data_IF_386701010610
#
_entry.id   IF_386701010610
#
_cell.length_a   1.000
_cell.length_b   1.000
_cell.length_c   1.000
_cell.angle_alpha   90.00
_cell.angle_beta   90.00
_cell.angle_gamma   90.00
#
_symmetry.space_group_name_H-M   'P 1'
#
loop_
_entity.id
_entity.type
_entity.pdbx_description
1 polymer ?
#
# COMPACT_ATOMS: atom_id res chain seq x y z
N UNK A 1 -3.72 12.92 -12.70
CA UNK A 1 -2.62 11.85 -13.26
C UNK A 1 -1.83 11.73 -12.02
N UNK A 2 -2.18 10.33 -11.30
CA UNK A 2 -1.81 9.52 -10.49
C UNK A 2 -0.27 9.18 -10.88
N UNK A 3 1.08 8.88 -10.28
CA UNK A 3 2.29 8.57 -10.70
C UNK A 3 2.05 7.02 -9.79
N UNK A 4 2.59 6.46 -10.66
CA UNK A 4 2.69 4.82 -10.26
C UNK A 4 4.25 3.91 -10.48
N UNK A 5 4.43 3.17 -9.45
CA UNK A 5 5.56 2.14 -9.78
C UNK A 5 5.17 0.74 -9.84
N UNK A 6 5.42 0.36 -10.97
CA UNK A 6 5.52 -1.25 -11.17
C UNK A 6 6.39 -2.02 -10.75
N UNK A 7 6.21 -2.67 -9.57
CA UNK A 7 7.36 -3.19 -9.20
C UNK A 7 7.07 -4.94 -9.11
N UNK A 8 7.46 -5.82 -9.65
CA UNK A 8 7.28 -7.53 -10.31
C UNK A 8 7.98 -7.71 -8.75
N UNK A 9 8.74 -7.28 -7.94
CA UNK A 9 9.02 -7.96 -6.28
C UNK A 9 8.54 -8.24 -5.55
N UNK A 10 7.18 -7.38 -5.35
CA UNK A 10 6.77 -7.23 -4.23
C UNK A 10 5.26 -8.03 -3.76
N UNK A 11 5.24 -8.68 -3.17
CA UNK A 11 4.24 -9.61 -3.03
C UNK A 11 2.61 -8.82 -2.60
N UNK A 12 2.99 -7.86 -2.45
CA UNK A 12 1.54 -7.13 -2.68
C UNK A 12 1.66 -5.44 -2.58
N UNK A 13 0.67 -5.05 -3.09
CA UNK A 13 0.72 -3.37 -3.82
C UNK A 13 0.32 -2.35 -2.68
N UNK A 14 0.78 -1.40 -2.85
CA UNK A 14 0.93 -0.59 -1.79
C UNK A 14 0.64 1.17 -1.63
N UNK A 15 -0.13 1.68 -1.14
CA UNK A 15 -0.09 2.94 -1.80
C UNK A 15 0.38 3.97 -0.11
N UNK A 16 0.97 5.05 -0.57
CA UNK A 16 1.47 6.18 0.06
C UNK A 16 -0.06 7.18 1.11
N UNK A 17 0.67 6.65 2.40
CA UNK A 17 -0.23 7.29 3.06
C UNK A 17 -0.88 8.78 3.23
N UNK A 18 0.31 9.40 2.70
CA UNK A 18 -0.31 11.07 2.46
C UNK A 18 -1.17 10.99 1.22
N UNK A 19 -0.67 10.51 -0.03
CA UNK A 19 -1.45 10.08 -1.16
C UNK A 19 -2.94 10.10 -0.71
N UNK A 20 -3.36 8.83 0.27
CA UNK A 20 -4.62 8.19 0.76
C UNK A 20 -5.17 9.34 1.55
N UNK A 21 -4.21 10.41 2.38
CA UNK A 21 -5.12 11.59 3.00
C UNK A 21 -5.39 12.72 2.05
N UNK A 22 -4.59 13.21 1.72
CA UNK A 22 -4.75 14.42 0.75
C UNK A 22 -5.74 13.86 -0.17
N UNK A 23 -6.37 12.70 -0.90
CA UNK A 23 -7.88 12.09 -1.79
C UNK A 23 -8.85 11.65 -0.81
N UNK A 24 -8.71 11.76 0.22
CA UNK A 24 -9.93 11.46 1.30
C UNK A 24 -10.20 9.75 1.26
N UNK A 25 -9.24 9.58 1.23
CA UNK A 25 -10.10 7.89 0.93
C UNK A 25 -9.78 7.13 2.60
N UNK A 26 -11.15 6.05 2.91
CA UNK A 26 -11.39 5.28 3.72
C UNK A 26 -10.15 3.89 4.28
N UNK A 27 -9.59 4.64 5.43
CA UNK A 27 -8.76 3.26 6.03
C UNK A 27 -9.39 2.57 6.88
N UNK A 28 -8.84 1.52 6.36
CA UNK A 28 -9.65 0.23 6.99
C UNK A 28 -8.43 -0.53 8.17
N UNK A 29 -8.38 -0.10 9.08
CA UNK A 29 -7.40 -0.53 10.62
C UNK A 29 -7.48 -1.98 10.41
N UNK A 30 -6.17 -2.36 10.47
CA UNK A 30 -6.47 -4.49 10.94
C UNK A 30 -5.92 -4.88 12.73
N UNK A 31 -7.00 -5.52 12.84
CA UNK A 31 -6.84 -6.07 14.55
C UNK A 31 -5.30 -6.56 14.65
N UNK A 32 -4.57 -7.37 14.12
CA UNK A 32 -3.40 -7.54 13.97
C UNK A 32 -2.27 -7.25 13.05
N UNK A 33 -1.35 -5.85 13.00
CA UNK A 33 -0.51 -5.69 12.04
C UNK A 33 0.59 -6.59 11.46
N UNK A 34 0.67 -6.60 10.46
CA UNK A 34 1.48 -7.79 9.61
C UNK A 34 2.85 -7.14 9.33
N UNK A 35 3.42 -8.04 9.89
CA UNK A 35 5.48 -7.42 9.85
C UNK A 35 5.95 -7.62 8.69
N UNK A 36 6.44 -6.61 7.91
CA UNK A 36 7.03 -6.54 7.05
C UNK A 36 8.71 -6.52 7.17
N UNK A 37 9.62 -7.56 6.39
CA UNK A 37 10.81 -7.98 6.59
C UNK A 37 11.34 -7.53 4.77
N UNK A 38 12.30 -7.18 4.91
CA UNK A 38 13.78 -6.88 4.48
C UNK A 38 13.97 -8.23 3.32
N UNK A 39 14.10 -7.74 1.98
CA UNK A 39 14.99 -8.82 1.20
C UNK A 39 16.07 -10.09 1.98
N UNK A 40 16.83 -9.04 2.85
CA UNK A 40 17.55 -9.99 4.14
C UNK A 40 17.40 -10.38 4.61
N UNK A 41 15.79 -10.60 5.01
CA UNK A 41 15.78 -11.03 6.30
C UNK A 41 15.02 -10.22 7.31
N UNK A 42 15.47 -8.96 7.43
CA UNK A 42 15.94 -8.48 8.63
C UNK A 42 14.25 -7.82 9.07
N UNK A 43 13.63 -7.49 10.75
CA UNK A 43 12.68 -7.38 10.44
C UNK A 43 12.75 -5.25 10.00
N UNK A 44 11.60 -4.84 9.68
CA UNK A 44 11.58 -3.86 9.40
C UNK A 44 10.79 -3.14 10.48
N UNK A 45 11.48 -2.79 11.71
CA UNK A 45 11.20 -2.17 12.57
C UNK A 45 10.24 -1.23 12.87
N UNK A 46 9.99 -0.28 11.59
CA UNK A 46 8.84 0.49 11.77
C UNK A 46 7.39 0.64 10.88
N UNK A 47 8.04 -0.68 10.17
CA UNK A 47 6.83 -0.34 8.80
C UNK A 47 5.91 -1.65 9.42
N UNK A 48 5.44 -2.35 10.05
CA UNK A 48 4.22 -3.34 10.30
C UNK A 48 2.75 -2.37 9.38
N UNK A 49 2.54 -3.35 8.76
CA UNK A 49 1.14 -3.13 8.15
C UNK A 49 0.20 -3.08 8.86
N UNK A 50 -0.63 -1.80 8.90
CA UNK A 50 -1.46 -1.76 10.10
C UNK A 50 -3.02 -1.22 9.42
N UNK A 51 -2.87 -0.49 8.18
CA UNK A 51 -4.00 -0.43 7.52
C UNK A 51 -3.96 -0.78 5.81
N UNK A 52 -5.51 -1.05 5.65
CA UNK A 52 -5.25 -1.11 4.17
C UNK A 52 -6.49 -0.41 3.84
N UNK A 53 -6.51 -0.03 1.81
CA UNK A 53 -7.40 0.47 1.39
C UNK A 53 -7.73 -0.36 0.34
N UNK A 54 -8.94 -0.49 -0.35
CA UNK A 54 -9.52 -0.43 -1.28
C UNK A 54 -10.15 0.12 -2.30
N UNK A 55 -9.10 0.36 -3.92
CA UNK A 55 -9.52 1.48 -4.97
C UNK A 55 -10.12 0.01 -5.79
N UNK A 56 -11.10 0.95 -6.46
CA UNK A 56 -11.22 0.18 -8.31
C UNK A 56 -10.28 1.05 -9.25
N UNK A 57 -9.60 0.45 -9.61
CA UNK A 57 -8.40 1.24 -10.68
C UNK A 57 -8.59 0.68 -11.70
N UNK A 58 -8.38 1.89 -12.52
CA UNK A 58 -8.60 1.55 -14.33
C UNK A 58 -7.07 1.89 -15.02
N UNK A 59 -7.20 1.00 -15.50
CA UNK A 59 -5.30 0.56 -16.26
C UNK A 59 -5.94 0.89 -17.85
N UNK A 60 -5.84 1.29 -18.56
CA UNK A 60 -6.31 1.59 -19.85
C UNK A 60 -8.06 1.38 -19.82
N UNK A 61 -8.57 0.19 -20.64
CA UNK A 61 -9.38 -0.62 -20.73
C UNK A 61 -10.05 -1.44 -19.59
N UNK A 62 -8.54 -1.40 -18.67
CA UNK A 62 -9.59 -2.64 -17.27
C UNK A 62 -9.42 -2.27 -16.19
N UNK A 63 -10.11 -2.68 -15.62
CA UNK A 63 -10.19 -2.29 -14.53
C UNK A 63 -10.29 -3.49 -13.03
N UNK A 64 -9.65 -3.21 -12.02
CA UNK A 64 -9.46 -4.04 -11.16
C UNK A 64 -9.75 -3.46 -9.65
N UNK A 65 -9.88 -4.27 -8.76
CA UNK A 65 -10.39 -4.03 -7.40
C UNK A 65 -9.09 -4.25 -6.55
N UNK A 66 -8.33 -3.23 -6.50
CA UNK A 66 -6.85 -3.37 -5.74
C UNK A 66 -6.94 -2.95 -4.16
N UNK A 67 -6.66 -4.39 -3.44
CA UNK A 67 -6.54 -4.00 -1.72
C UNK A 67 -4.81 -4.00 -1.50
N UNK A 68 -4.72 -2.23 -1.52
CA UNK A 68 -3.46 -1.45 -1.25
C UNK A 68 -2.94 -1.19 0.34
N UNK A 69 -1.78 -1.97 0.58
CA UNK A 69 -1.39 -1.70 2.08
C UNK A 69 -1.31 -0.17 2.04
N UNK A 70 -1.50 0.47 3.33
CA UNK A 70 -1.25 1.58 2.97
C UNK A 70 0.20 2.08 4.15
N UNK A 71 1.46 2.48 3.39
CA UNK A 71 2.59 2.39 3.87
C UNK A 71 3.27 4.03 3.65
N UNK A 72 4.08 4.56 5.00
CA UNK A 72 4.60 5.59 5.11
C UNK A 72 5.79 5.61 3.84
N UNK A 73 5.80 6.26 2.73
CA UNK A 73 6.80 7.04 1.93
C UNK A 73 7.94 7.28 3.01
N UNK A 74 9.43 7.14 3.17
CA UNK A 74 10.26 7.53 3.97
C UNK A 74 11.10 8.72 2.72
N UNK A 75 11.26 9.73 2.42
CA UNK A 75 11.49 10.50 1.23
C UNK A 75 13.25 10.58 1.99
#
# INVERSE_FOLDING_TARGET
>A
MIDALLDSGCTGSCIDSRFVEEQGYERQRIPRPIPVYNADGTFNRDESIKEFIKLLVEINDHDERLQLAVVMHQS
#
